data_IF_628221584686
#
_entry.id   IF_628221584686
#
_cell.length_a   1.000
_cell.length_b   1.000
_cell.length_c   1.000
_cell.angle_alpha   90.00
_cell.angle_beta   90.00
_cell.angle_gamma   90.00
#
_symmetry.space_group_name_H-M   'P 1'
#
loop_
_entity.id
_entity.type
_entity.pdbx_description
1 polymer ?
#
# COMPACT_ATOMS: atom_id res chain seq x y z
N UNK A 1 1.61 21.93 11.46
CA UNK A 1 1.16 22.09 9.80
C UNK A 1 1.84 23.18 9.40
N UNK A 2 2.01 24.45 9.60
CA UNK A 2 2.89 25.63 9.44
C UNK A 2 4.39 25.34 8.77
N UNK A 3 4.99 24.34 9.49
CA UNK A 3 6.40 23.79 9.17
C UNK A 3 6.02 23.03 8.03
N UNK A 4 5.22 22.30 8.08
CA UNK A 4 5.05 21.39 6.45
C UNK A 4 5.00 22.24 5.24
N UNK A 5 4.42 23.46 5.03
CA UNK A 5 4.13 24.10 4.35
C UNK A 5 4.90 24.98 3.99
N UNK A 6 5.71 25.86 4.76
CA UNK A 6 6.91 26.03 4.46
C UNK A 6 7.97 25.55 3.68
N UNK A 7 8.05 24.42 3.64
CA UNK A 7 9.31 23.16 2.92
C UNK A 7 8.85 22.95 1.87
N UNK A 8 7.39 22.80 1.93
CA UNK A 8 6.89 22.59 0.56
C UNK A 8 7.09 23.66 -0.41
N UNK A 9 7.16 25.06 -0.12
CA UNK A 9 7.05 26.37 -0.80
C UNK A 9 8.50 26.52 -0.99
N UNK A 10 8.84 26.34 0.02
CA UNK A 10 10.69 26.71 -0.12
C UNK A 10 11.34 25.72 -1.26
N UNK A 11 11.16 24.59 -1.38
CA UNK A 11 11.42 23.44 -1.88
C UNK A 11 10.93 24.02 -3.45
N UNK A 12 9.45 24.07 -3.79
CA UNK A 12 9.13 24.82 -4.87
C UNK A 12 9.68 25.61 -5.59
N UNK A 13 10.01 27.01 -5.31
CA UNK A 13 10.31 27.87 -4.81
C UNK A 13 12.29 28.03 -5.52
N UNK A 14 12.87 26.50 -4.70
CA UNK A 14 14.01 26.79 -5.34
C UNK A 14 14.03 25.76 -6.62
N UNK A 15 13.46 24.87 -7.03
CA UNK A 15 12.93 24.46 -8.74
C UNK A 15 12.46 25.41 -9.21
N UNK A 16 11.75 26.15 -9.18
CA UNK A 16 11.69 27.66 -10.00
C UNK A 16 12.60 28.09 -10.67
N UNK A 17 13.52 28.84 -9.57
CA UNK A 17 14.61 29.60 -9.86
C UNK A 17 15.53 28.56 -10.55
N UNK A 18 15.93 27.20 -10.17
CA UNK A 18 16.97 26.68 -11.05
C UNK A 18 16.69 26.20 -12.48
N UNK A 19 15.47 26.48 -12.92
CA UNK A 19 14.64 26.02 -14.30
C UNK A 19 14.60 27.41 -15.01
N UNK A 20 15.24 28.53 -14.38
CA UNK A 20 15.41 30.11 -14.90
C UNK A 20 16.68 30.21 -15.08
N UNK A 21 18.03 29.20 -14.41
CA UNK A 21 19.34 29.50 -14.60
C UNK A 21 19.72 28.58 -15.58
N UNK A 22 19.24 28.10 -16.30
CA UNK A 22 19.36 26.62 -17.14
C UNK A 22 19.11 27.08 -18.44
N UNK A 23 20.70 27.02 -19.34
CA UNK A 23 19.94 26.97 -20.71
C UNK A 23 20.33 25.85 -22.00
N UNK A 24 19.01 25.13 -21.91
CA UNK A 24 19.10 24.29 -23.51
C UNK A 24 18.32 23.26 -22.58
N UNK A 25 17.15 23.11 -23.57
CA UNK A 25 15.75 22.52 -23.36
C UNK A 25 15.71 20.84 -23.13
N UNK A 26 17.15 19.96 -23.09
CA UNK A 26 17.08 18.66 -22.65
C UNK A 26 17.75 18.61 -21.52
N UNK A 27 18.95 19.30 -21.09
CA UNK A 27 19.51 19.47 -20.10
C UNK A 27 18.40 19.74 -18.59
N UNK A 28 17.44 20.64 -18.67
CA UNK A 28 16.03 21.21 -17.46
C UNK A 28 15.58 20.00 -16.99
N UNK A 29 15.19 18.60 -18.02
CA UNK A 29 14.13 17.79 -17.56
C UNK A 29 15.16 17.12 -16.84
N UNK A 30 15.92 16.58 -16.88
CA UNK A 30 17.55 15.89 -16.14
C UNK A 30 17.54 16.61 -14.97
N UNK A 31 17.63 17.67 -14.78
CA UNK A 31 17.98 18.62 -13.61
C UNK A 31 17.01 19.03 -12.72
N UNK A 32 15.85 19.18 -13.53
CA UNK A 32 14.21 19.12 -12.75
C UNK A 32 14.07 17.78 -12.46
N UNK A 33 14.19 16.50 -12.71
CA UNK A 33 13.62 15.36 -11.72
C UNK A 33 14.69 14.73 -11.24
N UNK A 34 16.22 15.20 -11.03
CA UNK A 34 16.93 14.61 -9.82
C UNK A 34 16.51 15.84 -8.16
N UNK A 35 16.18 17.05 -8.60
CA UNK A 35 15.78 18.10 -8.02
C UNK A 35 14.70 17.41 -7.30
N UNK A 36 13.61 16.83 -7.80
CA UNK A 36 12.50 15.87 -7.40
C UNK A 36 12.72 14.89 -6.42
N UNK A 37 13.63 13.95 -7.54
CA UNK A 37 14.21 13.16 -6.61
C UNK A 37 14.77 13.24 -5.16
N UNK A 38 15.92 14.24 -5.34
CA UNK A 38 16.17 14.73 -3.88
C UNK A 38 15.45 15.13 -3.09
N UNK A 39 14.71 15.90 -3.34
CA UNK A 39 13.46 16.19 -2.55
C UNK A 39 12.72 15.18 -2.09
N UNK A 40 12.14 14.06 -2.76
CA UNK A 40 11.62 12.82 -2.11
C UNK A 40 12.35 12.24 -1.25
N UNK A 41 13.70 12.41 -0.97
CA UNK A 41 14.72 11.49 -0.72
C UNK A 41 15.07 12.62 0.83
N UNK A 42 15.18 13.75 0.64
CA UNK A 42 15.42 14.60 1.59
C UNK A 42 14.09 14.44 2.67
N UNK A 43 12.46 14.45 2.09
CA UNK A 43 11.83 14.47 2.70
C UNK A 43 11.07 13.04 3.45
N UNK A 44 11.84 12.08 2.93
CA UNK A 44 11.36 10.52 3.82
C UNK A 44 13.08 10.34 4.85
N UNK A 45 13.76 11.25 4.54
CA UNK A 45 14.98 10.99 5.35
C UNK A 45 14.81 12.14 6.60
N UNK A 46 14.16 12.97 6.25
CA UNK A 46 13.60 13.75 7.54
C UNK A 46 12.59 13.39 8.02
N UNK A 47 11.22 12.52 7.95
CA UNK A 47 10.42 11.53 8.20
C UNK A 47 11.28 10.50 8.83
N UNK A 48 12.48 10.02 8.71
CA UNK A 48 13.04 8.74 9.46
C UNK A 48 14.06 9.57 10.31
N UNK A 49 14.35 10.82 10.46
CA UNK A 49 14.77 11.24 11.53
C UNK A 49 13.96 11.91 12.70
N UNK A 50 13.12 12.84 12.08
CA UNK A 50 11.71 13.18 13.06
C UNK A 50 11.08 11.92 14.00
N UNK A 51 11.22 10.63 13.36
CA UNK A 51 10.61 9.43 14.06
C UNK A 51 11.97 9.27 15.30
N UNK A 52 13.24 8.86 14.55
CA UNK A 52 14.13 8.64 15.39
C UNK A 52 15.09 9.62 16.62
N UNK A 53 14.21 10.91 16.22
CA UNK A 53 14.69 12.21 17.38
C UNK A 53 13.63 12.24 18.47
N UNK A 54 12.89 10.86 18.77
CA UNK A 54 12.31 11.18 20.16
C UNK A 54 10.59 11.61 20.34
N UNK A 55 10.05 10.37 20.06
CA UNK A 55 8.70 9.53 20.77
C UNK A 55 9.76 8.17 20.63
N UNK A 56 9.87 7.32 22.03
CA UNK A 56 9.84 6.18 22.02
C UNK A 56 8.81 5.73 21.90
N UNK A 57 8.30 5.02 21.24
CA UNK A 57 6.74 4.55 20.79
C UNK A 57 7.18 3.15 21.77
N UNK A 58 7.49 2.62 22.87
CA UNK A 58 7.15 1.44 23.73
C UNK A 58 6.12 1.07 22.93
N UNK A 59 6.73 0.58 21.90
CA UNK A 59 5.68 -1.11 21.74
C UNK A 59 5.26 -1.30 22.61
N UNK A 60 4.29 -1.46 23.27
CA UNK A 60 3.75 -2.38 24.30
C UNK A 60 3.80 -3.86 23.59
N UNK A 61 4.25 -4.87 24.27
CA UNK A 61 4.24 -6.21 23.34
C UNK A 61 3.42 -6.39 23.67
N UNK A 62 1.56 -6.25 23.93
CA UNK A 62 0.60 -6.29 23.67
C UNK A 62 -0.01 -5.87 23.07
N UNK A 63 0.49 -4.65 22.11
CA UNK A 63 -0.22 -3.97 20.77
C UNK A 63 -0.12 -5.10 19.80
N UNK A 64 1.55 -5.28 19.75
CA UNK A 64 1.60 -6.60 18.68
C UNK A 64 1.05 -7.07 18.69
N UNK A 65 0.64 -8.15 19.61
CA UNK A 65 -0.55 -9.39 19.51
C UNK A 65 -1.69 -9.60 19.29
N UNK A 66 -2.43 -8.46 19.67
CA UNK A 66 -3.33 -8.22 18.97
C UNK A 66 -3.64 -8.13 17.85
N UNK A 67 -2.99 -6.57 17.31
CA UNK A 67 -3.05 -6.48 15.78
C UNK A 67 -2.40 -8.08 14.78
N UNK A 68 -1.18 -9.18 15.19
CA UNK A 68 -0.98 -10.03 14.53
C UNK A 68 -2.73 -10.67 14.50
N UNK A 69 -3.24 -11.06 15.31
CA UNK A 69 -4.41 -12.03 16.04
C UNK A 69 -5.51 -11.43 14.90
N UNK A 70 -5.67 -10.06 14.86
CA UNK A 70 -6.59 -9.59 13.77
C UNK A 70 -6.43 -9.85 12.52
N UNK A 71 -5.05 -9.91 12.13
CA UNK A 71 -4.58 -10.13 10.67
C UNK A 71 -4.48 -11.55 10.69
N UNK A 72 -4.27 -12.53 11.64
CA UNK A 72 -4.03 -14.01 11.68
C UNK A 72 -5.97 -14.21 11.00
N UNK A 73 -6.80 -13.55 11.91
CA UNK A 73 -8.26 -13.64 11.94
C UNK A 73 -8.65 -13.38 10.29
N UNK A 74 -8.45 -12.43 9.90
CA UNK A 74 -8.60 -12.01 8.94
C UNK A 74 -8.29 -12.68 7.35
N UNK A 75 -7.32 -13.66 7.88
CA UNK A 75 -6.81 -14.43 6.77
C UNK A 75 -7.78 -15.43 7.03
N UNK A 76 -8.03 -16.09 7.92
CA UNK A 76 -8.86 -17.22 8.03
C UNK A 76 -10.73 -16.97 7.46
N UNK A 77 -10.67 -15.91 7.39
CA UNK A 77 -12.13 -15.15 6.53
C UNK A 77 -11.32 -15.32 5.26
N UNK A 78 -10.85 -14.89 4.59
CA UNK A 78 -10.67 -14.83 3.30
C UNK A 78 -10.12 -15.90 2.69
N UNK A 79 -9.77 -17.54 3.62
CA UNK A 79 -9.04 -18.31 3.22
C UNK A 79 -10.69 -19.26 3.32
N UNK A 80 -11.49 -18.81 4.66
CA UNK A 80 -12.72 -19.38 4.70
C UNK A 80 -13.62 -19.48 3.75
N UNK A 81 -13.17 -18.53 2.15
CA UNK A 81 -14.47 -18.37 1.70
C UNK A 81 -14.15 -18.83 0.02
N UNK A 82 -12.40 -19.48 0.09
CA UNK A 82 -12.00 -20.49 -1.00
C UNK A 82 -12.42 -21.37 -1.21
N UNK A 83 -12.75 -22.12 -2.31
CA UNK A 83 -12.42 -23.47 -2.53
C UNK A 83 -11.42 -24.55 -2.18
N UNK A 84 -11.52 -25.71 -2.24
CA UNK A 84 -10.29 -26.31 -1.71
C UNK A 84 -9.13 -26.28 -2.28
N UNK A 85 -9.42 -26.26 -3.90
CA UNK A 85 -8.33 -26.11 -5.22
C UNK A 85 -7.71 -25.02 -4.90
N UNK A 86 -8.40 -23.48 -4.84
CA UNK A 86 -7.67 -22.10 -4.69
C UNK A 86 -6.76 -22.47 -3.22
N UNK A 87 -7.30 -23.00 -2.05
CA UNK A 87 -6.18 -22.38 -0.64
C UNK A 87 -4.78 -22.89 -1.26
N UNK A 88 -4.56 -24.11 -1.88
CA UNK A 88 -3.27 -24.64 -2.04
C UNK A 88 -1.89 -23.38 -2.54
N UNK A 89 -3.03 -22.75 -3.10
CA UNK A 89 -2.48 -21.39 -4.01
C UNK A 89 -2.39 -20.23 -3.29
N UNK A 90 -3.20 -19.76 -2.90
CA UNK A 90 -3.45 -18.38 -1.85
C UNK A 90 -2.45 -18.19 -1.10
N UNK A 91 -2.67 -19.60 -0.01
CA UNK A 91 -2.33 -20.09 1.61
C UNK A 91 -1.00 -19.11 1.46
N UNK A 92 -0.49 -20.10 1.05
CA UNK A 92 1.13 -19.71 1.24
C UNK A 92 1.65 -18.30 0.62
N UNK A 93 1.10 -17.81 -0.17
CA UNK A 93 1.24 -15.97 -1.14
C UNK A 93 0.71 -15.45 0.29
N UNK A 94 -0.36 -15.61 0.99
CA UNK A 94 -0.93 -14.77 1.83
C UNK A 94 -0.38 -14.65 2.86
N UNK A 95 0.52 -15.92 3.52
CA UNK A 95 1.09 -16.35 4.82
C UNK A 95 2.91 -15.37 4.30
N UNK A 96 3.26 -15.06 3.73
CA UNK A 96 4.38 -14.84 3.51
C UNK A 96 4.28 -13.65 3.09
N UNK A 97 3.58 -12.70 2.55
CA UNK A 97 3.28 -11.59 2.31
C UNK A 97 2.73 -10.62 3.70
N UNK A 98 1.94 -11.31 4.66
CA UNK A 98 1.99 -11.13 6.03
C UNK A 98 3.05 -10.92 6.86
N UNK A 99 3.58 -12.34 6.95
CA UNK A 99 4.87 -12.06 7.55
C UNK A 99 5.73 -10.92 7.30
N UNK A 100 6.05 -10.83 6.04
CA UNK A 100 6.79 -9.41 5.57
C UNK A 100 6.28 -8.00 5.53
N UNK A 101 4.75 -7.91 5.76
CA UNK A 101 4.13 -6.60 6.10
C UNK A 101 3.53 -6.67 7.21
N UNK A 102 3.51 -7.57 8.09
CA UNK A 102 2.69 -7.17 9.62
C UNK A 102 2.89 -6.10 10.54
N UNK A 103 3.93 -5.70 10.34
CA UNK A 103 4.47 -4.74 11.28
C UNK A 103 3.88 -3.15 10.66
N UNK A 104 3.86 -3.19 9.34
CA UNK A 104 3.89 -2.04 8.97
C UNK A 104 1.72 -1.98 8.47
N UNK A 105 0.97 -2.96 8.49
CA UNK A 105 -0.21 -3.36 8.34
C UNK A 105 -0.22 -2.91 10.11
N UNK A 106 0.42 -3.27 11.27
CA UNK A 106 -0.05 -3.22 12.78
C UNK A 106 -0.13 -1.76 13.05
N UNK A 107 0.57 -0.90 12.65
CA UNK A 107 0.79 0.25 12.86
C UNK A 107 -0.90 1.49 12.12
N UNK A 108 -1.54 0.74 11.30
CA UNK A 108 -2.49 1.26 11.05
C UNK A 108 -3.87 0.55 11.39
N UNK A 109 -3.73 -0.91 12.27
CA UNK A 109 -4.76 -1.50 13.00
C UNK A 109 -5.19 -0.71 14.94
N UNK A 110 -6.23 -0.59 15.10
CA UNK A 110 -6.57 -0.58 16.61
C UNK A 110 -7.18 -1.89 16.92
N UNK A 111 -6.91 -2.46 18.50
CA UNK A 111 -7.42 -3.07 18.89
C UNK A 111 -8.97 -3.24 18.87
N UNK A 112 -9.62 -2.01 18.93
CA UNK A 112 -10.91 -2.06 18.43
C UNK A 112 -11.22 -2.50 17.07
N UNK A 113 -10.40 -2.73 16.33
CA UNK A 113 -10.96 -2.85 14.42
C UNK A 113 -11.29 -4.25 14.83
N UNK A 114 -12.68 -4.76 14.47
CA UNK A 114 -13.26 -6.28 13.90
C UNK A 114 -12.06 -7.22 12.78
N UNK A 115 -11.87 -8.46 12.51
CA UNK A 115 -11.12 -8.60 11.35
C UNK A 115 -12.21 -8.60 10.43
N UNK A 116 -11.73 -8.26 9.55
CA UNK A 116 -12.71 -8.44 8.33
C UNK A 116 -11.69 -9.25 7.27
N UNK A 117 -11.10 -8.72 5.90
CA UNK A 117 -10.11 -9.81 5.53
C UNK A 117 -8.98 -9.46 4.32
N UNK A 118 -8.26 -9.96 4.37
CA UNK A 118 -6.53 -10.13 3.95
C UNK A 118 -6.82 -10.86 2.36
N UNK A 119 -6.32 -9.63 1.54
CA UNK A 119 -5.72 -10.38 0.17
C UNK A 119 -4.45 -9.89 -0.26
N UNK A 120 -4.01 -11.16 -0.94
CA UNK A 120 -2.69 -10.83 -1.76
C UNK A 120 -3.06 -9.67 -3.30
N UNK A 121 -2.40 -8.67 -3.53
CA UNK A 121 -1.95 -8.30 -4.58
C UNK A 121 -1.45 -7.69 -5.11
N UNK A 122 -1.24 -7.38 -6.25
CA UNK A 122 -0.31 -7.02 -6.96
C UNK A 122 -0.58 -5.65 -7.29
N UNK A 123 0.20 -4.35 -7.34
CA UNK A 123 -0.11 -2.96 -7.51
C UNK A 123 0.88 -2.79 -8.76
N UNK A 124 0.22 -2.10 -9.79
CA UNK A 124 1.00 -1.32 -10.72
C UNK A 124 1.13 -0.37 -10.26
N UNK A 125 2.65 0.28 -9.95
CA UNK A 125 3.28 1.47 -9.69
C UNK A 125 3.55 2.07 -11.10
N UNK A 126 3.28 3.50 -11.02
CA UNK A 126 3.96 4.26 -12.46
C UNK A 126 5.31 4.46 -12.35
N UNK A 127 6.09 3.54 -13.44
CA UNK A 127 7.32 3.15 -13.84
C UNK A 127 7.98 1.80 -13.24
N UNK A 128 7.08 1.43 -12.15
CA UNK A 128 8.01 0.40 -11.77
C UNK A 128 7.03 -1.14 -12.36
N UNK A 129 8.14 -2.60 -12.23
CA UNK A 129 7.70 -3.53 -12.50
C UNK A 129 6.96 -4.40 -11.32
N UNK A 130 5.80 -4.43 -11.12
CA UNK A 130 4.69 -5.16 -10.06
C UNK A 130 5.14 -5.11 -8.69
N UNK A 131 4.57 -4.13 -7.89
CA UNK A 131 4.58 -4.08 -6.41
C UNK A 131 4.18 -5.69 -5.79
N UNK A 132 4.23 -6.14 -4.90
CA UNK A 132 3.13 -7.37 -4.14
C UNK A 132 2.89 -6.64 -2.77
N UNK A 133 1.90 -6.75 -2.90
CA UNK A 133 1.71 -6.70 -1.33
C UNK A 133 0.31 -7.15 -0.69
N UNK A 134 -0.56 -6.89 0.69
CA UNK A 134 -1.30 -6.88 1.64
C UNK A 134 -2.38 -5.72 1.39
N UNK A 135 -3.51 -6.20 1.05
CA UNK A 135 -4.59 -5.26 1.09
C UNK A 135 -4.97 -6.31 2.42
N UNK A 136 -5.70 -5.35 3.71
CA UNK A 136 -6.50 -5.46 4.54
C UNK A 136 -7.49 -4.54 4.44
N UNK A 137 -8.53 -5.11 4.57
CA UNK A 137 -9.74 -4.46 4.33
C UNK A 137 -11.04 -4.95 6.08
N UNK A 138 -11.20 -4.08 6.86
CA UNK A 138 -11.76 -4.01 8.29
C UNK A 138 -12.73 -3.02 8.01
N UNK A 139 -13.84 -2.80 9.66
CA UNK A 139 -14.69 -1.87 9.54
C UNK A 139 -14.27 -0.47 9.47
N UNK A 140 -14.65 0.18 8.59
CA UNK A 140 -14.41 1.27 8.31
C UNK A 140 -13.07 1.83 7.62
N UNK A 141 -12.52 0.63 7.29
CA UNK A 141 -10.89 0.91 6.97
C UNK A 141 -10.35 0.01 6.07
N UNK A 142 -9.36 0.42 5.12
CA UNK A 142 -8.94 -0.50 4.29
C UNK A 142 -7.28 0.39 4.31
N UNK A 143 -6.24 -0.99 4.74
CA UNK A 143 -4.85 -0.62 4.72
C UNK A 143 -4.32 -1.73 3.60
N UNK A 144 -3.44 -0.88 3.34
CA UNK A 144 -2.48 -1.15 1.98
C UNK A 144 -0.95 -1.50 2.42
N UNK A 145 -0.76 -2.52 2.48
CA UNK A 145 1.03 -2.55 2.95
C UNK A 145 1.77 -3.90 1.37
N UNK A 146 2.56 -2.46 0.79
CA UNK A 146 3.31 -3.47 0.00
C UNK A 146 5.21 -3.05 -0.23
N UNK A 147 5.91 -3.93 -0.88
CA UNK A 147 7.11 -3.33 -1.45
C UNK A 147 7.52 -3.62 -2.55
N UNK A 148 7.89 -2.39 -3.01
CA UNK A 148 8.72 -1.91 -4.00
C UNK A 148 10.01 -2.26 -4.10
N UNK A 149 10.36 -2.84 -5.42
CA UNK A 149 12.01 -3.24 -5.26
C UNK A 149 12.38 -4.54 -5.75
N UNK A 150 11.46 -5.09 -7.34
CA UNK A 150 12.34 -5.87 -8.01
C UNK A 150 12.84 -5.07 -8.78
N UNK A 151 14.22 -4.99 -8.68
CA UNK A 151 15.48 -4.60 -9.78
C UNK A 151 17.08 -4.51 -8.81
N UNK A 152 17.59 -4.83 -9.23
CA UNK A 152 19.06 -5.37 -8.81
C UNK A 152 19.76 -4.62 -7.63
N UNK A 153 19.46 -3.47 -7.68
CA UNK A 153 20.60 -2.56 -6.97
C UNK A 153 19.20 -1.75 -5.90
N UNK A 154 18.34 -1.70 -5.48
CA UNK A 154 17.10 -1.16 -4.70
C UNK A 154 17.30 -1.83 -3.36
N UNK A 155 17.10 -1.59 -2.25
CA UNK A 155 16.74 -2.34 -0.60
C UNK A 155 14.98 -2.20 -0.82
N UNK A 156 14.60 -3.46 -0.34
CA UNK A 156 13.05 -3.59 -0.69
C UNK A 156 12.53 -2.22 0.40
N UNK A 157 11.92 -1.65 -0.29
CA UNK A 157 10.97 -0.44 0.56
C UNK A 157 9.47 -0.69 0.75
N UNK A 158 9.31 -1.18 2.30
CA UNK A 158 7.94 -1.40 2.65
C UNK A 158 7.34 -0.21 3.22
N UNK A 159 5.94 0.35 2.63
CA UNK A 159 5.26 1.07 2.45
C UNK A 159 3.59 0.88 2.84
N UNK A 160 3.31 1.53 3.57
CA UNK A 160 2.07 1.23 4.13
C UNK A 160 1.30 2.40 4.01
N UNK A 161 -0.18 1.75 3.47
CA UNK A 161 -1.33 3.83 3.58
C UNK A 161 -2.50 3.05 4.39
N UNK A 162 -2.98 4.11 5.41
CA UNK A 162 -4.30 3.75 5.38
C UNK A 162 -5.37 4.40 4.09
N UNK A 163 -5.56 3.57 3.16
CA UNK A 163 -6.36 3.79 1.64
C UNK A 163 -7.13 4.75 1.95
N UNK A 164 -8.38 4.44 3.24
CA UNK A 164 -9.29 4.87 3.03
C UNK A 164 -10.12 5.02 4.68
N UNK A 165 -10.90 6.02 4.89
CA UNK A 165 -12.30 6.07 5.68
C UNK A 165 -13.34 5.57 5.05
N UNK A 166 -13.49 4.70 5.08
CA UNK A 166 -14.80 4.11 4.63
C UNK A 166 -15.61 4.16 3.37
N UNK A 167 -15.42 5.18 2.40
CA UNK A 167 -16.44 5.77 1.45
C UNK A 167 -16.61 5.23 -0.01
N UNK A 168 -15.67 5.03 -0.12
CA UNK A 168 -15.61 4.11 -1.74
C UNK A 168 -14.61 3.55 -2.00
N UNK A 169 -14.74 1.98 -2.03
CA UNK A 169 -13.98 0.85 -2.52
C UNK A 169 -14.94 0.20 -3.90
N UNK A 170 -14.25 0.08 -4.66
CA UNK A 170 -14.91 -0.53 -5.90
C UNK A 170 -14.04 -1.47 -6.39
N UNK A 171 -15.34 -2.70 -6.46
CA UNK A 171 -14.69 -4.39 -7.17
C UNK A 171 -14.70 -3.62 -8.53
N UNK A 172 -13.61 -3.47 -9.23
CA UNK A 172 -13.96 -3.29 -10.92
C UNK A 172 -13.64 -4.33 -11.12
N UNK A 173 -14.01 -4.61 -13.03
CA UNK A 173 -13.64 -5.40 -13.60
C UNK A 173 -12.50 -6.23 -13.79
N UNK A 174 -12.33 -7.80 -14.41
CA UNK A 174 -11.40 -8.67 -14.59
C UNK A 174 -10.28 -7.16 -14.93
N UNK A 175 -9.18 -7.83 -14.95
CA UNK A 175 -7.94 -7.67 -15.28
C UNK A 175 -6.92 -8.60 -16.55
N UNK A 176 -6.93 -8.00 -17.56
CA UNK A 176 -6.38 -9.24 -18.28
C UNK A 176 -5.22 -9.98 -18.16
N UNK A 177 -4.91 -10.80 -18.42
CA UNK A 177 -3.51 -11.75 -17.86
C UNK A 177 -2.31 -10.56 -19.11
N UNK A 178 -1.88 -10.82 -17.97
CA UNK A 178 -0.38 -9.89 -18.60
C UNK A 178 0.53 -10.66 -19.44
N UNK A 179 0.66 -11.73 -18.86
CA UNK A 179 1.08 -13.14 -19.54
C UNK A 179 0.64 -14.09 -20.02
N UNK A 180 0.79 -14.86 -20.99
CA UNK A 180 0.06 -16.24 -21.69
C UNK A 180 -0.65 -17.31 -20.71
N UNK A 181 0.60 -17.07 -19.42
CA UNK A 181 0.68 -18.28 -18.10
C UNK A 181 0.12 -17.61 -16.89
N UNK A 182 -0.67 -16.40 -16.85
CA UNK A 182 -0.77 -15.09 -15.98
C UNK A 182 -2.09 -15.79 -15.15
N UNK A 183 -2.34 -15.99 -14.06
CA UNK A 183 -3.86 -16.18 -13.86
C UNK A 183 -4.91 -15.01 -14.05
N UNK A 184 -6.11 -15.26 -14.15
CA UNK A 184 -6.62 -13.98 -14.36
C UNK A 184 -6.45 -12.97 -12.81
N UNK A 185 -6.95 -12.18 -13.22
CA UNK A 185 -7.04 -10.62 -11.97
C UNK A 185 -8.25 -10.24 -11.70
N UNK A 186 -8.79 -9.77 -10.41
CA UNK A 186 -9.62 -8.99 -10.42
C UNK A 186 -9.38 -7.43 -9.89
N UNK A 187 -9.63 -6.75 -10.71
CA UNK A 187 -9.38 -5.37 -10.54
C UNK A 187 -9.91 -5.03 -9.00
N UNK A 188 -9.45 -4.30 -8.20
CA UNK A 188 -9.85 -3.43 -6.81
C UNK A 188 -9.48 -1.92 -6.74
N UNK A 189 -10.26 -1.23 -7.17
CA UNK A 189 -10.28 0.14 -7.38
C UNK A 189 -10.09 1.22 -5.87
N UNK A 190 -9.59 1.34 -5.23
CA UNK A 190 -9.45 2.15 -3.91
C UNK A 190 -9.52 4.01 -3.54
N UNK A 191 -10.35 4.44 -3.38
CA UNK A 191 -10.19 5.77 -3.73
C UNK A 191 -10.33 6.45 -2.22
N UNK A 192 -9.27 6.99 -2.14
CA UNK A 192 -8.75 7.76 -0.59
C UNK A 192 -9.51 9.06 -0.27
N UNK A 193 -10.42 8.96 0.53
CA UNK A 193 -11.96 10.16 0.89
C UNK A 193 -10.68 11.57 1.31
N UNK A 194 -9.62 11.30 1.89
CA UNK A 194 -8.83 12.61 2.24
C UNK A 194 -7.88 12.93 0.75
N UNK A 195 -7.49 12.44 0.54
CA UNK A 195 -6.45 12.47 -0.55
C UNK A 195 -6.61 12.64 -1.72
N UNK A 196 -7.88 12.16 -2.26
CA UNK A 196 -8.39 11.93 -3.57
C UNK A 196 -7.36 11.16 -4.46
N UNK A 197 -6.76 10.59 -3.72
CA UNK A 197 -5.95 9.08 -4.53
C UNK A 197 -6.71 8.35 -4.88
N UNK A 198 -6.64 7.45 -6.15
CA UNK A 198 -6.89 6.31 -6.76
C UNK A 198 -6.22 5.23 -6.75
N UNK A 199 -6.47 4.08 -6.09
CA UNK A 199 -5.31 3.08 -5.71
C UNK A 199 -5.61 2.14 -7.09
N UNK A 200 -5.18 1.13 -7.76
CA UNK A 200 -5.99 -0.14 -8.90
C UNK A 200 -4.70 -1.01 -8.26
N UNK A 201 -5.62 -1.89 -7.77
CA UNK A 201 -5.24 -3.09 -6.93
C UNK A 201 -5.70 -4.36 -7.87
N UNK A 202 -4.79 -5.68 -8.17
CA UNK A 202 -5.03 -6.52 -8.83
C UNK A 202 -4.92 -8.04 -8.13
N UNK A 203 -6.06 -8.57 -7.76
CA UNK A 203 -5.88 -9.42 -6.75
C UNK A 203 -6.11 -10.88 -7.43
N UNK A 204 -5.70 -11.98 -7.46
CA UNK A 204 -5.73 -12.92 -7.69
C UNK A 204 -7.09 -13.62 -8.32
N UNK A 205 -7.91 -13.90 -9.50
CA UNK A 205 -9.03 -14.23 -9.79
C UNK A 205 -9.16 -15.94 -9.29
N UNK A 206 -9.57 -16.72 -7.96
CA UNK A 206 -9.69 -18.15 -7.83
C UNK A 206 -10.79 -18.58 -7.53
N UNK A 207 -11.46 -19.48 -7.40
CA UNK A 207 -12.87 -19.30 -7.08
C UNK A 207 -12.62 -19.26 -5.30
N UNK A 208 -14.00 -19.15 -5.38
CA UNK A 208 -14.54 -18.14 -4.05
C UNK A 208 -13.67 -16.45 -3.31
N UNK A 209 -12.86 -16.17 -4.76
CA UNK A 209 -11.89 -14.70 -4.29
C UNK A 209 -13.08 -13.63 -4.50
N UNK A 210 -13.90 -13.18 -5.69
CA UNK A 210 -15.24 -12.57 -6.06
C UNK A 210 -15.84 -12.23 -4.36
N UNK A 211 -16.65 -13.51 -4.13
CA UNK A 211 -17.31 -13.12 -3.05
C UNK A 211 -16.77 -13.00 -1.80
N UNK A 212 -15.36 -13.13 -1.42
CA UNK A 212 -14.39 -12.80 -0.35
C UNK A 212 -14.09 -11.37 -0.42
N UNK A 213 -13.95 -10.58 -1.55
CA UNK A 213 -13.94 -9.37 -2.01
C UNK A 213 -15.02 -8.71 -1.85
N UNK A 214 -16.20 -9.03 -1.93
CA UNK A 214 -17.50 -8.39 -2.04
C UNK A 214 -18.01 -8.12 -0.40
N UNK A 215 -17.91 -9.19 0.22
CA UNK A 215 -17.69 -9.28 1.72
C UNK A 215 -16.77 -8.46 2.60
N UNK A 216 -15.50 -8.28 1.77
CA UNK A 216 -14.60 -7.36 2.53
C UNK A 216 -14.80 -5.93 2.42
N UNK A 217 -15.45 -5.67 1.30
CA UNK A 217 -15.63 -4.34 1.09
C UNK A 217 -16.81 -4.16 1.49
N UNK A 218 -18.29 -4.49 1.87
CA UNK A 218 -19.14 -4.48 2.28
C UNK A 218 -18.57 -4.46 4.21
N UNK A 219 -18.15 -5.12 4.84
CA UNK A 219 -16.78 -4.84 6.24
C UNK A 219 -16.43 -3.68 6.39
N UNK A 220 -15.77 -3.08 4.66
CA UNK A 220 -15.05 -1.73 5.04
C UNK A 220 -15.71 -0.85 5.04
N UNK A 221 -16.63 -0.47 4.11
CA UNK A 221 -17.96 0.07 3.81
C UNK A 221 -19.07 0.72 5.27
N UNK A 222 -19.04 -0.48 5.72
CA UNK A 222 -20.34 -0.82 6.73
C UNK A 222 -21.54 -1.14 6.24
#
# INVERSE_FOLDING_TARGET
>A
MIVRVVVLVAAVLAASVAVAVVPGGADRVVVVGILLVAAVVLVTMRRRRLADAGVPVAETPEQGRTAFDLLAASCQATLGCLEPSSLSRVRPVLVQLLSRHAGAVARHVDERDEPGYAYPVDLALPGQSGASGVLLLVRGKAVLAWSSGRGRDVAWSDASVALASAGRIEVGGEVPRERRFGADRLRVVVRGEASGEEWSLAVADVPGMSVALERGVAVATG
#
